data_IF_641589520796
#
_entry.id   IF_641589520796
#
_cell.length_a   1.000
_cell.length_b   1.000
_cell.length_c   1.000
_cell.angle_alpha   90.00
_cell.angle_beta   90.00
_cell.angle_gamma   90.00
#
_symmetry.space_group_name_H-M   'P 1'
#
loop_
_entity.id
_entity.type
_entity.pdbx_description
1 polymer ?
#
# COMPACT_ATOMS: atom_id res chain seq x y z
N UNK A 1 35.04 13.94 10.06
CA UNK A 1 33.84 14.54 9.59
C UNK A 1 33.62 14.57 8.07
N UNK A 2 34.45 14.06 7.22
CA UNK A 2 34.20 14.23 6.33
C UNK A 2 32.89 12.80 5.57
N UNK A 3 33.42 11.53 6.66
CA UNK A 3 32.73 10.59 6.29
C UNK A 3 31.12 10.46 6.82
N UNK A 4 30.91 10.91 7.54
CA UNK A 4 30.06 11.08 8.64
C UNK A 4 29.01 12.21 7.90
N UNK A 5 29.01 13.37 7.27
CA UNK A 5 28.40 13.98 5.93
C UNK A 5 27.93 13.51 4.53
N UNK A 6 29.01 12.32 4.13
CA UNK A 6 28.62 11.77 2.96
C UNK A 6 27.70 10.68 3.44
N UNK A 7 27.87 9.78 4.67
CA UNK A 7 26.17 9.14 4.99
C UNK A 7 25.19 10.13 4.93
N UNK A 8 25.29 10.80 5.75
CA UNK A 8 24.03 12.00 5.94
C UNK A 8 22.96 12.28 4.82
N UNK A 9 24.31 12.72 3.54
CA UNK A 9 23.40 13.11 2.48
C UNK A 9 23.11 12.03 1.32
N UNK A 10 23.84 10.76 1.76
CA UNK A 10 23.06 9.67 1.24
C UNK A 10 22.18 9.34 1.77
N UNK A 11 21.95 9.20 3.21
CA UNK A 11 20.46 9.21 3.80
C UNK A 11 18.87 10.20 2.69
N UNK A 12 19.12 11.12 2.88
CA UNK A 12 18.66 12.08 2.61
C UNK A 12 18.14 11.91 1.16
N UNK A 13 18.86 12.04 0.15
CA UNK A 13 18.73 11.89 -1.55
C UNK A 13 18.34 10.09 -1.62
N UNK A 14 18.39 9.74 -0.64
CA UNK A 14 17.42 7.82 -0.55
C UNK A 14 16.27 8.18 -0.21
N UNK A 15 15.84 8.59 1.11
CA UNK A 15 14.58 9.23 1.81
C UNK A 15 13.74 10.08 0.35
N UNK A 16 14.46 11.15 -0.61
CA UNK A 16 13.78 12.09 -1.40
C UNK A 16 13.64 11.08 -2.45
N UNK A 17 13.94 10.32 -2.87
CA UNK A 17 14.08 9.19 -4.02
C UNK A 17 12.61 8.00 -3.96
N UNK A 18 12.79 7.53 -2.17
CA UNK A 18 11.12 6.83 -2.00
C UNK A 18 10.38 7.72 -2.22
N UNK A 19 10.05 9.30 -1.40
CA UNK A 19 9.10 9.84 -1.00
C UNK A 19 8.09 10.23 -2.86
N UNK A 20 9.36 10.48 -3.76
CA UNK A 20 9.08 10.89 -5.42
C UNK A 20 8.52 9.75 -5.78
N UNK A 21 9.07 8.44 -5.12
CA UNK A 21 8.18 7.18 -6.01
C UNK A 21 6.93 6.92 -5.35
N UNK A 22 6.97 7.02 -3.90
CA UNK A 22 5.43 6.89 -3.25
C UNK A 22 4.32 7.58 -4.28
N UNK A 23 4.71 8.71 -4.34
CA UNK A 23 4.07 9.70 -4.90
C UNK A 23 3.36 9.72 -6.47
N UNK A 24 4.25 8.62 -6.89
CA UNK A 24 3.98 8.42 -8.76
C UNK A 24 2.91 6.92 -8.50
N UNK A 25 3.51 6.26 -7.39
CA UNK A 25 2.72 4.80 -7.30
C UNK A 25 1.43 5.33 -6.64
N UNK A 26 1.13 6.38 -6.02
CA UNK A 26 -0.20 7.09 -5.41
C UNK A 26 -0.75 7.69 -6.71
N UNK A 27 -0.33 7.84 -7.65
CA UNK A 27 -1.09 8.76 -8.75
C UNK A 27 -1.15 7.70 -9.97
N UNK A 28 -0.25 6.32 -10.43
CA UNK A 28 -0.86 5.77 -10.57
C UNK A 28 -1.85 4.40 -10.07
N UNK A 29 -1.59 4.32 -8.77
CA UNK A 29 -3.12 3.37 -8.12
C UNK A 29 -4.29 4.19 -8.28
N UNK A 30 -4.48 5.70 -8.23
CA UNK A 30 -5.50 6.29 -8.02
C UNK A 30 -6.22 6.14 -9.95
N UNK A 31 -5.25 6.31 -10.57
CA UNK A 31 -5.76 6.13 -12.22
C UNK A 31 -5.89 5.04 -12.63
N UNK A 32 -5.42 3.54 -12.30
CA UNK A 32 -5.96 2.12 -12.39
C UNK A 32 -7.23 1.89 -11.51
N UNK A 33 -7.16 2.13 -10.50
CA UNK A 33 -8.48 2.40 -9.87
C UNK A 33 -9.69 2.74 -10.50
N UNK A 34 -9.30 4.04 -10.97
CA UNK A 34 -10.58 4.62 -11.78
C UNK A 34 -10.90 3.74 -13.17
N UNK A 35 -9.66 3.24 -13.38
CA UNK A 35 -10.27 2.99 -15.23
C UNK A 35 -10.73 1.33 -14.72
N UNK A 36 -10.11 0.53 -13.27
CA UNK A 36 -10.83 -0.77 -13.33
C UNK A 36 -12.71 -0.49 -12.70
N UNK A 37 -12.68 0.48 -11.91
CA UNK A 37 -14.20 1.04 -11.46
C UNK A 37 -14.83 1.13 -13.07
N UNK A 38 -14.27 1.56 -14.03
CA UNK A 38 -15.32 1.89 -15.60
C UNK A 38 -14.85 0.79 -16.12
N UNK A 39 -14.22 0.02 -16.53
CA UNK A 39 -14.43 -1.26 -16.62
C UNK A 39 -15.17 -2.37 -15.61
N UNK A 40 -15.42 -2.36 -14.64
CA UNK A 40 -16.03 -3.48 -14.20
C UNK A 40 -18.10 -3.03 -13.90
N UNK A 41 -17.99 -1.59 -14.21
CA UNK A 41 -19.31 -0.63 -14.27
C UNK A 41 -20.29 -1.45 -15.12
N UNK A 42 -19.52 -1.48 -16.76
CA UNK A 42 -19.83 -2.03 -18.14
C UNK A 42 -19.86 -3.84 -17.72
N UNK A 43 -18.88 -3.90 -16.99
CA UNK A 43 -18.51 -5.78 -16.79
C UNK A 43 -18.46 -6.49 -15.40
N UNK A 44 -20.11 -6.36 -14.77
CA UNK A 44 -20.36 -6.29 -13.74
C UNK A 44 -20.60 -7.43 -13.15
N UNK A 45 -20.70 -8.78 -14.18
CA UNK A 45 -20.61 -9.87 -13.69
C UNK A 45 -19.41 -10.51 -13.42
N UNK A 46 -18.12 -10.03 -14.00
CA UNK A 46 -17.16 -9.88 -13.87
C UNK A 46 -15.99 -9.88 -12.34
N UNK A 47 -17.13 -7.94 -12.48
CA UNK A 47 -16.96 -7.79 -11.03
C UNK A 47 -17.39 -8.35 -9.90
N UNK A 48 -18.40 -9.09 -9.58
CA UNK A 48 -18.76 -10.14 -8.73
C UNK A 48 -17.93 -11.20 -8.45
N UNK A 49 -18.19 -11.99 -9.43
CA UNK A 49 -16.83 -12.95 -9.41
C UNK A 49 -15.42 -12.80 -8.61
N UNK A 50 -14.78 -11.81 -9.22
CA UNK A 50 -13.40 -11.08 -8.10
C UNK A 50 -14.08 -10.89 -6.81
N UNK A 51 -14.87 -9.82 -6.95
CA UNK A 51 -15.44 -9.50 -4.93
C UNK A 51 -15.71 -11.11 -4.56
N UNK A 52 -16.04 -11.55 -4.84
CA UNK A 52 -16.48 -13.25 -4.45
C UNK A 52 -15.25 -14.08 -3.90
N UNK A 53 -14.28 -13.86 -5.01
CA UNK A 53 -12.97 -14.89 -4.71
C UNK A 53 -12.32 -13.79 -3.32
N UNK A 54 -12.50 -12.31 -3.48
CA UNK A 54 -11.86 -11.44 -1.96
C UNK A 54 -12.77 -11.56 -0.96
N UNK A 55 -14.09 -11.99 -0.51
CA UNK A 55 -15.12 -11.91 0.10
C UNK A 55 -14.69 -12.71 1.67
N UNK A 56 -13.80 -14.27 1.35
CA UNK A 56 -13.38 -14.66 2.49
C UNK A 56 -12.07 -13.85 3.38
N UNK A 57 -10.77 -13.69 2.64
CA UNK A 57 -10.26 -12.59 2.90
C UNK A 57 -10.83 -10.99 3.76
N UNK A 58 -12.28 -10.54 3.22
CA UNK A 58 -12.84 -9.25 3.92
C UNK A 58 -13.37 -9.93 5.42
N UNK A 59 -13.96 -11.14 5.17
CA UNK A 59 -14.54 -11.50 6.39
C UNK A 59 -13.72 -12.16 7.47
N UNK A 60 -12.22 -12.51 7.08
CA UNK A 60 -11.23 -12.74 8.17
C UNK A 60 -10.83 -11.60 9.31
N UNK A 61 -11.51 -10.35 8.63
CA UNK A 61 -11.17 -9.14 9.76
C UNK A 61 -12.13 -8.49 10.17
N UNK A 62 -13.16 -9.70 10.65
CA UNK A 62 -14.71 -9.21 11.02
C UNK A 62 -14.50 -9.70 12.51
N UNK A 63 -15.26 -9.23 13.00
CA UNK A 63 -15.65 -9.93 14.59
C UNK A 63 -16.97 -11.18 14.43
N UNK A 64 -17.18 -11.25 14.92
CA UNK A 64 -18.15 -12.52 15.23
C UNK A 64 -19.12 -11.69 15.27
N UNK A 65 -19.42 -11.20 15.29
CA UNK A 65 -20.97 -9.97 15.50
C UNK A 65 -21.12 -9.19 13.98
N UNK A 66 -20.28 -9.74 13.07
CA UNK A 66 -20.21 -9.07 11.72
C UNK A 66 -19.79 -7.48 11.45
N UNK A 67 -19.45 -6.79 12.82
CA UNK A 67 -18.64 -6.00 12.88
C UNK A 67 -16.90 -6.04 12.62
N UNK A 68 -16.31 -4.69 12.11
CA UNK A 68 -14.96 -4.59 11.67
C UNK A 68 -13.97 -4.88 13.02
N UNK A 69 -12.87 -5.46 12.99
CA UNK A 69 -12.01 -5.95 14.11
C UNK A 69 -10.95 -4.76 13.52
N UNK A 70 -10.98 -3.56 14.41
CA UNK A 70 -10.00 -2.79 14.13
C UNK A 70 -8.48 -3.50 14.48
N UNK A 71 -7.97 -4.45 15.28
CA UNK A 71 -7.00 -4.92 15.45
C UNK A 71 -6.57 -5.69 14.18
N UNK A 72 -7.68 -6.40 13.80
CA UNK A 72 -7.29 -7.40 12.55
C UNK A 72 -7.27 -6.48 11.35
N UNK A 73 -7.94 -5.97 11.35
CA UNK A 73 -7.48 -4.69 9.55
C UNK A 73 -5.75 -3.90 10.01
N UNK A 74 -5.64 -3.62 11.33
CA UNK A 74 -4.19 -3.08 11.23
C UNK A 74 -3.32 -4.27 11.08
N UNK A 75 -3.42 -5.25 11.87
CA UNK A 75 -2.34 -6.50 11.86
C UNK A 75 -2.53 -7.09 9.86
N UNK A 76 -3.74 -6.94 9.22
CA UNK A 76 -3.98 -7.46 7.99
C UNK A 76 -2.74 -6.35 6.98
N UNK A 77 -2.82 -4.73 7.29
CA UNK A 77 -2.61 -4.36 6.55
C UNK A 77 -0.71 -3.69 6.98
N UNK A 78 -0.21 -4.46 7.81
CA UNK A 78 0.64 -4.63 8.78
C UNK A 78 1.64 -5.53 7.67
N UNK A 79 0.92 -6.59 8.00
CA UNK A 79 1.58 -7.54 6.96
C UNK A 79 1.94 -7.41 5.73
N UNK A 80 0.32 -6.83 5.26
CA UNK A 80 0.91 -6.73 3.47
C UNK A 80 1.43 -5.76 3.23
N UNK A 81 1.82 -4.82 4.07
CA UNK A 81 2.94 -3.54 3.74
C UNK A 81 4.09 -4.62 4.10
N UNK A 82 4.52 -5.36 4.55
CA UNK A 82 5.77 -5.75 5.63
C UNK A 82 5.72 -6.76 3.83
N UNK A 83 5.03 -7.90 3.91
CA UNK A 83 5.12 -8.73 2.00
C UNK A 83 5.53 -7.70 1.22
N UNK A 84 5.20 -6.64 0.78
CA UNK A 84 5.46 -5.44 -0.28
C UNK A 84 6.97 -5.29 -0.41
N UNK A 85 7.27 -5.24 0.73
CA UNK A 85 8.74 -4.61 1.07
C UNK A 85 9.59 -6.12 0.60
N UNK A 86 9.16 -7.17 1.13
CA UNK A 86 9.66 -8.52 1.26
C UNK A 86 9.30 -8.86 -0.68
N UNK A 87 8.74 -8.90 -0.89
CA UNK A 87 8.99 -9.14 -2.37
C UNK A 87 9.67 -8.29 -3.21
N UNK A 88 9.92 -7.26 -2.28
CA UNK A 88 11.52 -5.97 -3.39
C UNK A 88 12.40 -6.59 -3.24
N UNK A 89 12.55 -7.49 -2.38
CA UNK A 89 13.94 -8.86 -2.32
C UNK A 89 13.84 -9.63 -3.62
N UNK A 90 12.99 -10.08 -4.57
CA UNK A 90 12.86 -10.77 -5.70
C UNK A 90 13.09 -9.53 -6.86
N UNK A 91 14.40 -9.95 -7.26
CA UNK A 91 15.57 -8.85 -8.54
C UNK A 91 14.66 -9.39 -9.85
N UNK A 92 14.36 -8.55 -10.53
CA UNK A 92 13.75 -9.00 -11.99
C UNK A 92 12.40 -8.56 -12.10
N UNK A 93 11.72 -9.38 -11.47
CA UNK A 93 9.80 -9.38 -11.72
C UNK A 93 9.25 -8.13 -10.95
N UNK A 94 9.69 -7.82 -10.10
CA UNK A 94 8.99 -6.55 -9.77
C UNK A 94 7.26 -6.79 -9.40
N UNK A 95 7.63 -8.18 -8.25
CA UNK A 95 6.32 -8.42 -7.59
C UNK A 95 5.71 -7.16 -6.83
N UNK A 96 6.25 -6.04 -6.01
CA UNK A 96 5.45 -4.99 -5.49
C UNK A 96 4.58 -4.14 -6.77
N UNK A 97 4.39 -4.42 -7.56
CA UNK A 97 3.96 -3.57 -8.69
C UNK A 97 2.57 -4.68 -8.83
N UNK A 98 2.50 -6.02 -8.89
CA UNK A 98 1.60 -6.41 -8.91
C UNK A 98 0.69 -6.42 -7.78
N UNK A 99 1.10 -6.05 -6.82
CA UNK A 99 0.18 -6.27 -5.44
C UNK A 99 -0.54 -4.71 -5.74
N UNK A 100 0.56 -3.48 -6.16
CA UNK A 100 -0.58 -2.43 -6.79
C UNK A 100 -1.82 -3.13 -7.60
N UNK A 101 -1.58 -3.43 -8.89
CA UNK A 101 -2.61 -4.19 -9.71
C UNK A 101 -3.54 -4.48 -9.51
N UNK A 102 -3.49 -5.51 -8.46
CA UNK A 102 -4.53 -6.44 -8.13
C UNK A 102 -5.62 -5.38 -6.67
N UNK A 103 -4.99 -5.11 -6.00
CA UNK A 103 -5.19 -3.75 -4.99
C UNK A 103 -6.64 -2.41 -5.37
N UNK A 104 -5.83 -2.03 -6.97
CA UNK A 104 -6.30 -1.50 -7.64
C UNK A 104 -7.68 -1.92 -8.63
N UNK A 105 -7.70 -3.56 -8.58
CA UNK A 105 -8.46 -4.15 -9.09
C UNK A 105 -9.93 -4.57 -8.26
N UNK A 106 -9.19 -5.08 -6.82
CA UNK A 106 -10.60 -5.21 -5.72
C UNK A 106 -11.31 -4.14 -6.20
N UNK A 107 -10.87 -2.75 -5.48
CA UNK A 107 -11.14 -1.63 -5.13
C UNK A 107 -12.40 -0.76 -6.03
N UNK A 108 -11.40 -1.27 -7.61
CA UNK A 108 -12.41 -0.93 -8.83
C UNK A 108 -13.46 -1.91 -8.67
N UNK A 109 -13.60 -3.14 -8.54
CA UNK A 109 -14.29 -3.73 -8.77
C UNK A 109 -15.40 -3.87 -8.34
N UNK A 110 -15.12 -3.56 -6.64
CA UNK A 110 -16.28 -2.74 -5.58
C UNK A 110 -16.84 -1.65 -5.93
N UNK A 111 -16.76 -0.61 -6.54
CA UNK A 111 -16.57 0.62 -7.30
C UNK A 111 -17.95 0.49 -8.06
N UNK A 112 -17.07 -0.13 -9.05
CA UNK A 112 -17.99 -0.07 -10.41
C UNK A 112 -18.97 -1.61 -10.48
N UNK A 113 -18.49 -2.84 -9.98
CA UNK A 113 -20.08 -3.20 -9.46
C UNK A 113 -20.99 -2.64 -8.59
N UNK A 114 -20.76 -2.09 -7.56
CA UNK A 114 -22.13 -1.42 -6.69
C UNK A 114 -22.18 -0.25 -7.60
N UNK A 115 -22.14 0.68 -8.44
CA UNK A 115 -22.24 1.39 -8.98
C UNK A 115 -23.49 1.01 -10.31
N UNK A 116 -22.89 -0.26 -10.99
CA UNK A 116 -23.68 -0.69 -11.68
C UNK A 116 -25.53 -1.35 -11.51
N UNK A 117 -24.96 -2.03 -10.04
CA UNK A 117 -25.86 -2.84 -9.20
C UNK A 117 -26.97 -1.74 -8.46
N UNK A 118 -26.42 -0.35 -8.44
CA UNK A 118 -27.44 0.64 -7.91
C UNK A 118 -27.39 0.78 -6.55
N UNK A 119 -26.59 0.09 -6.02
CA UNK A 119 -26.19 -0.39 -4.49
C UNK A 119 -25.30 0.62 -3.83
N UNK A 120 -24.39 1.16 -4.24
CA UNK A 120 -23.31 1.92 -4.01
C UNK A 120 -23.08 2.93 -4.98
N UNK A 121 -23.28 4.46 -4.42
CA UNK A 121 -22.95 5.59 -4.91
C UNK A 121 -21.27 5.89 -4.96
N UNK A 122 -20.53 5.81 -5.98
CA UNK A 122 -19.04 6.23 -5.59
C UNK A 122 -18.40 7.28 -5.28
N UNK A 123 -18.88 8.07 -5.05
CA UNK A 123 -18.92 9.23 -4.37
C UNK A 123 -18.54 8.99 -3.08
N UNK A 124 -20.12 8.63 -2.44
CA UNK A 124 -20.17 8.44 -1.24
C UNK A 124 -19.40 7.29 -0.28
N UNK A 125 -19.31 6.47 -1.16
CA UNK A 125 -18.81 5.19 -0.92
C UNK A 125 -17.00 5.51 -0.45
N UNK A 126 -16.46 6.66 -1.77
CA UNK A 126 -15.17 6.74 -1.72
C UNK A 126 -14.89 7.50 -0.38
N UNK A 127 -16.13 8.77 0.17
CA UNK A 127 -16.28 9.65 0.84
C UNK A 127 -16.10 9.25 2.42
N UNK A 128 -16.70 8.45 2.39
CA UNK A 128 -17.39 7.98 3.91
C UNK A 128 -16.96 6.07 4.26
N UNK A 129 -16.47 5.49 3.03
CA UNK A 129 -15.74 4.30 3.44
C UNK A 129 -14.49 4.04 2.98
N UNK A 130 -14.30 4.39 1.79
CA UNK A 130 -12.59 4.34 1.74
C UNK A 130 -11.61 5.85 2.22
N UNK A 131 -12.15 6.87 2.50
CA UNK A 131 -11.20 7.66 3.12
C UNK A 131 -10.47 8.04 4.38
N UNK A 132 -12.06 7.85 5.80
CA UNK A 132 -11.72 7.72 6.49
C UNK A 132 -10.51 6.28 7.19
N UNK A 133 -10.81 5.37 6.10
CA UNK A 133 -9.54 4.47 6.82
C UNK A 133 -8.32 4.88 5.87
N UNK A 134 -8.53 5.02 4.51
CA UNK A 134 -7.52 5.42 3.87
C UNK A 134 -6.67 5.80 4.07
N UNK A 135 -6.33 7.73 4.75
CA UNK A 135 -6.51 8.49 4.88
C UNK A 135 -4.73 8.20 5.78
N UNK A 136 -5.44 7.01 6.73
CA UNK A 136 -4.22 6.76 7.39
C UNK A 136 -3.12 5.43 6.94
N UNK A 137 -4.03 4.50 6.28
CA UNK A 137 -3.40 3.34 5.84
C UNK A 137 -2.82 3.29 4.02
N UNK A 138 -3.61 4.10 3.48
CA UNK A 138 -2.75 4.49 1.96
C UNK A 138 -1.50 4.92 1.77
N UNK A 139 -1.13 5.78 2.62
CA UNK A 139 -0.05 6.37 2.71
C UNK A 139 1.64 5.74 3.01
N UNK A 140 0.91 4.70 3.82
CA UNK A 140 2.06 3.12 4.50
C UNK A 140 2.12 2.59 3.39
N UNK A 141 0.71 2.02 2.68
CA UNK A 141 0.98 1.23 2.08
C UNK A 141 2.12 1.37 0.50
N UNK A 142 1.14 2.88 0.18
CA UNK A 142 2.06 3.24 -0.98
C UNK A 142 3.63 3.33 -0.94
N UNK A 143 4.03 3.82 0.99
CA UNK A 143 5.12 4.08 0.89
C UNK A 143 5.71 2.51 0.57
N UNK A 144 5.12 1.63 1.41
CA UNK A 144 5.85 0.35 0.95
C UNK A 144 6.10 -0.04 -0.16
N UNK A 145 5.13 -0.15 -0.92
CA UNK A 145 4.86 -0.34 -2.26
C UNK A 145 6.20 0.01 -2.96
N UNK A 146 6.45 1.65 -2.79
CA UNK A 146 7.54 2.55 -3.38
C UNK A 146 8.62 1.66 -2.82
N UNK A 147 8.93 1.53 -1.89
CA UNK A 147 9.77 0.66 -0.99
C UNK A 147 10.56 -0.74 -1.61
N UNK A 148 9.50 -1.22 -1.40
CA UNK A 148 9.78 -3.01 -2.24
C UNK A 148 10.17 -2.74 -4.04
N UNK A 149 9.49 -2.02 -4.79
CA UNK A 149 9.94 -1.47 -6.28
C UNK A 149 11.55 -0.54 -6.48
N UNK A 150 11.61 0.46 -5.36
CA UNK A 150 13.05 0.65 -5.31
C UNK A 150 14.21 -0.33 -5.00
N UNK A 151 13.47 -1.36 -4.02
CA UNK A 151 14.53 -1.99 -3.21
C UNK A 151 14.88 -3.10 -4.57
N UNK A 152 13.74 -3.71 -5.10
CA UNK A 152 13.42 -4.87 -6.58
C UNK A 152 14.56 -4.19 -7.62
N UNK A 153 14.28 -3.00 -7.80
CA UNK A 153 15.41 -2.01 -8.94
C UNK A 153 16.39 -1.99 -8.53
N UNK A 154 17.25 -1.83 -7.36
CA UNK A 154 18.35 -1.68 -6.92
C UNK A 154 19.20 -2.82 -6.90
N UNK A 155 18.18 -4.22 -6.43
CA UNK A 155 19.34 -5.50 -6.19
C UNK A 155 19.31 -5.80 -7.88
N UNK A 156 18.01 -5.86 -9.15
CA UNK A 156 18.42 -6.13 -10.47
C UNK A 156 18.99 -4.76 -10.93
N UNK A 157 19.75 -4.11 -10.62
CA UNK A 157 20.75 -3.43 -11.18
C UNK A 157 21.96 -3.48 -11.21
N UNK A 158 22.51 -3.73 -9.64
CA UNK A 158 23.44 -4.37 -8.53
C UNK A 158 23.50 -5.85 -9.40
N UNK A 159 23.00 -6.95 -9.71
CA UNK A 159 23.02 -7.86 -10.29
C UNK A 159 23.58 -7.99 -12.00
N UNK A 160 23.05 -6.65 -12.42
CA UNK A 160 23.34 -6.86 -13.46
C UNK A 160 24.70 -5.46 -13.91
N UNK A 161 25.61 -5.31 -12.74
CA UNK A 161 26.87 -4.68 -12.60
C UNK A 161 26.60 -3.26 -12.77
N UNK A 162 25.40 -2.44 -13.23
CA UNK A 162 25.09 -1.60 -13.62
C UNK A 162 24.73 -0.49 -12.00
N UNK A 163 25.04 -0.88 -11.00
CA UNK A 163 24.84 0.12 -9.73
C UNK A 163 26.19 0.06 -8.82
N UNK A 164 26.67 1.29 -8.85
CA UNK A 164 27.50 1.64 -7.48
C UNK A 164 26.82 1.49 -6.03
N UNK A 165 28.05 0.73 -5.64
CA UNK A 165 28.06 0.24 -4.58
C UNK A 165 27.31 0.68 -3.46
N UNK A 166 26.45 0.65 -3.50
CA UNK A 166 24.98 0.98 -2.32
C UNK A 166 25.54 -0.12 -1.71
N UNK A 167 25.66 -0.20 -0.10
CA UNK A 167 25.38 -1.30 0.54
C UNK A 167 24.03 -1.19 0.92
N UNK A 168 23.62 -2.72 0.38
CA UNK A 168 22.29 -3.45 0.57
C UNK A 168 22.31 -2.95 1.83
N UNK A 169 22.87 -3.86 2.64
CA UNK A 169 22.36 -3.69 4.24
C UNK A 169 21.88 -2.69 4.98
N UNK A 170 22.74 -1.01 4.65
CA UNK A 170 22.57 0.19 5.12
C UNK A 170 21.16 0.15 4.19
N UNK A 171 20.85 0.06 3.50
CA UNK A 171 19.77 0.60 2.38
C UNK A 171 18.56 0.28 3.00
N UNK A 172 18.90 -1.71 3.34
CA UNK A 172 17.44 -2.60 3.74
C UNK A 172 17.14 -2.11 5.68
N UNK A 173 18.32 -1.56 6.36
CA UNK A 173 18.19 -1.01 7.80
C UNK A 173 17.67 0.39 7.81
N UNK A 174 17.72 1.19 6.54
CA UNK A 174 17.43 2.24 6.66
C UNK A 174 15.53 2.25 6.07
N UNK A 175 15.38 1.04 5.46
CA UNK A 175 13.96 1.27 4.76
C UNK A 175 13.22 0.32 6.23
N UNK A 176 13.66 -0.62 6.81
CA UNK A 176 13.16 -1.24 8.22
C UNK A 176 12.44 -0.06 8.79
N UNK A 177 14.11 0.94 9.08
CA UNK A 177 13.69 2.23 10.35
C UNK A 177 12.42 2.98 9.97
N UNK A 178 12.39 3.49 8.55
CA UNK A 178 11.45 4.47 8.04
C UNK A 178 9.84 3.57 7.80
N UNK A 179 10.12 2.44 7.75
CA UNK A 179 8.81 1.30 8.14
C UNK A 179 8.50 1.36 9.22
N UNK A 180 8.94 1.05 9.65
CA UNK A 180 8.77 0.63 11.66
C UNK A 180 8.12 2.55 12.38
N UNK A 181 8.69 3.65 11.87
CA UNK A 181 8.51 4.95 12.33
C UNK A 181 6.85 5.32 11.49
N UNK A 182 6.76 4.98 10.49
CA UNK A 182 5.75 5.30 9.46
C UNK A 182 4.54 4.54 10.45
N UNK A 183 4.91 3.23 10.92
CA UNK A 183 3.68 2.85 11.50
C UNK A 183 3.61 2.55 12.90
N UNK A 184 4.56 3.28 13.72
CA UNK A 184 4.60 3.94 15.11
C UNK A 184 3.41 5.13 15.08
N UNK A 185 3.79 6.07 14.23
CA UNK A 185 2.80 7.08 13.74
C UNK A 185 1.32 6.91 13.86
N UNK A 186 1.02 5.80 12.66
CA UNK A 186 -0.69 5.62 12.26
C UNK A 186 -0.75 4.56 13.49
N UNK A 187 -0.26 4.11 14.37
CA UNK A 187 -0.81 3.72 15.34
C UNK A 187 -1.18 4.41 16.34
N UNK A 188 -0.55 5.29 16.85
CA UNK A 188 -0.34 6.28 17.47
C UNK A 188 -1.65 7.25 17.27
N UNK A 189 -2.02 7.61 15.94
CA UNK A 189 -2.64 8.22 14.90
C UNK A 189 -4.46 7.71 15.26
N UNK A 190 -4.27 6.54 15.41
CA UNK A 190 -5.41 5.30 15.08
C UNK A 190 -5.93 5.14 16.99
N UNK A 191 -4.99 4.88 18.03
CA UNK A 191 -5.28 5.10 18.85
C UNK A 191 -5.89 6.84 19.67
N UNK A 192 -4.89 7.54 19.33
CA UNK A 192 -5.75 8.86 19.45
C UNK A 192 -7.58 8.92 18.87
N UNK A 193 -7.54 8.56 17.61
CA UNK A 193 -8.76 8.58 17.34
C UNK A 193 -9.88 7.41 18.22
N UNK A 194 -9.35 6.69 18.23
CA UNK A 194 -10.53 5.61 19.45
C UNK A 194 -10.55 6.21 20.24
N UNK A 195 -9.79 6.88 21.24
CA UNK A 195 -9.81 8.02 22.35
C UNK A 195 -10.67 8.66 22.62
N UNK A 196 -10.76 9.29 21.06
CA UNK A 196 -11.86 10.54 21.16
C UNK A 196 -13.21 10.32 20.58
N UNK A 197 -13.58 8.65 20.61
CA UNK A 197 -15.17 8.11 20.44
C UNK A 197 -15.22 7.52 20.90
N UNK A 198 -14.78 7.48 22.88
CA UNK A 198 -15.74 6.82 23.60
C UNK A 198 -15.74 7.98 24.40
N UNK A 199 -16.82 8.16 24.92
CA UNK A 199 -17.84 9.20 25.41
C UNK A 199 -17.08 9.17 27.32
#
# INVERSE_FOLDING_TARGET
>A
MENWYKIERGKQNLKSKIVKLTWKVAFVFVLLTAAFAIYFYQNAELAKQIFATYLPKAQSVMNEDGTLSYVGVVMNNVFACAMCIGMGCIPFIFLPALSVLSNCMIIGALLGYGAAAGTISPLPAIVYGLLPHGIFELPAFFLSMAMGIYLCRTLTMKLLGKAKEEKILTMLNHLAKTFVDVYKRQALLLFESIRLQIP
#
